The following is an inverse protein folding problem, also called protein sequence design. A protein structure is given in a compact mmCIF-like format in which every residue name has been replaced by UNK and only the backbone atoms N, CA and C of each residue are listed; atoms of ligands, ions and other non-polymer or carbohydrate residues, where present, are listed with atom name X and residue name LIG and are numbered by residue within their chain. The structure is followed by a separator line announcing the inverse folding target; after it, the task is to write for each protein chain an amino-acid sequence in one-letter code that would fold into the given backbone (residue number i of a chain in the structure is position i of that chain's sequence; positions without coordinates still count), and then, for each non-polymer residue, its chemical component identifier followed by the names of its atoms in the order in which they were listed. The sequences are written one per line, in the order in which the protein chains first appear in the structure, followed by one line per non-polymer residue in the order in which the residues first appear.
data_IF_319035458672
#
_entry.id   IF_319035458672
#
_cell.length_a   1.000
_cell.length_b   1.000
_cell.length_c   1.000
_cell.angle_alpha   90.00
_cell.angle_beta   90.00
_cell.angle_gamma   90.00
#
_symmetry.space_group_name_H-M   'P 1'
#
loop_
_entity.id
_entity.type
_entity.pdbx_description
1 polymer ?
#
# COMPACT_ATOMS: atom_id res chain seq x y z
N UNK A 1 -15.14 -12.14 30.09
CA UNK A 1 -13.81 -12.09 29.14
C UNK A 1 -14.68 -13.17 28.55
N UNK A 2 -15.63 -13.79 27.06
CA UNK A 2 -16.16 -14.51 27.08
C UNK A 2 -15.47 -15.05 25.65
N UNK A 3 -15.05 -16.40 25.66
CA UNK A 3 -13.98 -16.75 24.51
C UNK A 3 -14.68 -18.75 24.48
N UNK A 4 -14.35 -18.64 23.35
CA UNK A 4 -15.06 -20.00 22.51
C UNK A 4 -13.89 -21.22 22.28
N UNK A 5 -13.17 -22.04 23.30
CA UNK A 5 -12.34 -22.93 23.04
C UNK A 5 -12.85 -24.04 22.04
N UNK A 6 -12.28 -24.62 21.33
CA UNK A 6 -12.50 -26.00 20.06
C UNK A 6 -11.05 -26.62 19.84
N UNK A 7 -11.46 -27.98 20.05
CA UNK A 7 -10.28 -28.58 19.53
C UNK A 7 -11.02 -29.34 18.36
N UNK A 8 -10.47 -29.08 16.85
CA UNK A 8 -11.14 -29.58 15.86
C UNK A 8 -10.08 -29.75 14.61
N UNK A 9 -10.37 -30.54 13.85
CA UNK A 9 -9.39 -30.53 12.11
C UNK A 9 -9.40 -29.68 11.84
N UNK A 10 -8.00 -28.98 11.15
CA UNK A 10 -7.96 -27.79 10.78
C UNK A 10 -9.00 -27.83 8.94
N UNK A 11 -9.66 -28.82 8.39
CA UNK A 11 -10.36 -28.46 7.99
C UNK A 11 -11.60 -27.76 7.46
N UNK A 12 -12.13 -27.89 8.80
CA UNK A 12 -13.16 -27.03 8.91
C UNK A 12 -12.94 -25.23 8.84
N UNK A 13 -11.72 -24.72 9.17
CA UNK A 13 -11.35 -23.48 8.56
C UNK A 13 -10.66 -23.55 7.48
N UNK A 14 -10.40 -24.66 6.48
CA UNK A 14 -10.23 -24.38 4.94
C UNK A 14 -10.89 -23.62 3.90
N UNK A 15 -12.37 -23.44 4.79
CA UNK A 15 -13.14 -22.83 3.95
C UNK A 15 -13.64 -21.36 4.77
N UNK A 16 -12.99 -21.21 5.62
CA UNK A 16 -13.16 -19.67 6.08
C UNK A 16 -12.21 -18.55 6.19
N UNK A 17 -10.58 -19.42 6.13
CA UNK A 17 -9.54 -18.95 6.12
C UNK A 17 -8.29 -19.89 5.35
N UNK A 18 -7.28 -19.03 4.44
CA UNK A 18 -6.17 -19.52 3.70
C UNK A 18 -5.44 -20.44 4.76
N UNK A 19 -5.40 -21.55 4.91
CA UNK A 19 -4.35 -22.42 5.90
C UNK A 19 -3.04 -22.91 4.93
N UNK A 20 -1.96 -22.78 5.69
CA UNK A 20 -0.68 -22.80 5.42
C UNK A 20 -0.78 -24.63 5.15
N UNK A 21 -0.05 -25.07 3.94
CA UNK A 21 0.19 -26.47 3.76
C UNK A 21 0.48 -27.44 5.04
N UNK A 22 1.20 -27.07 6.20
CA UNK A 22 2.02 -27.55 7.54
C UNK A 22 0.84 -27.65 8.40
N UNK A 23 -0.67 -26.78 7.81
CA UNK A 23 -1.94 -26.91 9.47
C UNK A 23 -2.66 -27.74 8.32
N UNK A 24 -2.72 -28.20 7.29
CA UNK A 24 -4.03 -28.87 6.83
C UNK A 24 -4.10 -30.41 7.20
N UNK A 25 -4.98 -30.80 7.27
CA UNK A 25 -5.57 -32.16 7.84
C UNK A 25 -5.03 -32.38 9.43
N UNK A 26 -4.76 -31.54 10.29
CA UNK A 26 -3.91 -31.53 11.67
C UNK A 26 -5.52 -31.44 12.56
N UNK A 27 -5.07 -31.80 13.78
CA UNK A 27 -5.63 -31.61 14.93
C UNK A 27 -5.36 -29.90 15.38
N UNK A 28 -5.82 -29.19 15.49
CA UNK A 28 -5.49 -27.84 15.79
C UNK A 28 -6.25 -27.33 17.31
N UNK A 29 -5.95 -26.35 17.61
CA UNK A 29 -7.19 -25.60 18.70
C UNK A 29 -7.20 -24.56 18.02
N UNK A 30 -8.62 -24.26 18.01
CA UNK A 30 -9.72 -22.88 17.76
C UNK A 30 -9.76 -22.06 19.30
N UNK A 31 -8.99 -20.38 19.18
CA UNK A 31 -9.54 -19.91 20.09
C UNK A 31 -10.08 -18.75 18.98
N UNK A 32 -11.59 -18.57 19.94
CA UNK A 32 -12.50 -17.51 19.66
C UNK A 32 -12.76 -16.25 20.40
N UNK A 33 -12.19 -15.25 20.13
CA UNK A 33 -12.28 -14.09 21.01
C UNK A 33 -13.56 -12.75 20.08
N UNK A 34 -14.08 -12.14 21.16
CA UNK A 34 -15.43 -11.22 21.19
C UNK A 34 -14.15 -9.81 20.52
N UNK A 35 -14.69 -9.86 18.91
CA UNK A 35 -13.94 -8.15 19.04
C UNK A 35 -14.63 -7.26 20.03
N UNK A 36 -13.94 -6.54 20.83
CA UNK A 36 -14.65 -5.58 21.42
C UNK A 36 -14.11 -3.77 20.98
N UNK A 37 -13.33 -4.08 19.84
CA UNK A 37 -13.06 -2.64 19.32
C UNK A 37 -13.24 -2.59 17.94
N UNK A 38 -14.81 -2.07 17.51
CA UNK A 38 -15.39 -1.42 16.19
C UNK A 38 -14.83 -0.05 16.42
N UNK A 39 -14.20 0.28 17.01
CA UNK A 39 -13.31 1.75 16.71
C UNK A 39 -11.96 1.29 16.67
N UNK A 40 -11.15 1.38 15.70
CA UNK A 40 -9.99 2.11 15.32
C UNK A 40 -9.33 1.31 13.95
N UNK A 41 -9.97 0.33 13.86
CA UNK A 41 -8.63 -0.85 12.39
C UNK A 41 -9.29 -0.82 11.24
N UNK A 42 -10.34 -0.57 11.37
CA UNK A 42 -11.05 -1.20 9.67
C UNK A 42 -11.11 -0.14 8.38
N UNK A 43 -10.33 1.28 8.76
CA UNK A 43 -9.21 2.05 8.12
C UNK A 43 -7.96 1.76 8.70
N UNK A 44 -7.52 0.52 7.66
CA UNK A 44 -6.34 0.31 7.01
C UNK A 44 -5.90 2.49 6.54
N UNK A 45 -5.01 3.04 6.95
CA UNK A 45 -5.02 4.10 6.35
C UNK A 45 -4.39 4.10 5.29
N UNK A 46 -5.33 4.08 4.00
CA UNK A 46 -5.11 3.88 2.79
C UNK A 46 -4.32 5.36 2.77
N UNK A 47 -3.15 5.48 3.20
CA UNK A 47 -2.45 6.88 2.42
C UNK A 47 -3.08 7.39 1.14
N UNK A 48 -3.61 8.44 1.48
CA UNK A 48 -4.31 9.31 -0.02
C UNK A 48 -3.04 8.82 -1.27
N UNK A 49 -3.35 8.54 -1.73
CA UNK A 49 -2.42 8.39 -2.58
C UNK A 49 -2.20 9.48 -3.94
N UNK A 50 -1.05 10.42 -2.96
CA UNK A 50 -0.76 11.61 -3.68
C UNK A 50 -0.43 11.66 -4.89
N UNK A 51 -0.93 12.02 -6.00
CA UNK A 51 -0.30 11.95 -7.51
C UNK A 51 1.11 12.86 -7.45
N UNK A 52 1.69 13.48 -6.43
CA UNK A 52 3.04 14.06 -6.31
C UNK A 52 3.97 12.50 -5.80
N UNK A 53 4.58 12.69 -6.67
CA UNK A 53 5.30 11.31 -6.39
C UNK A 53 5.55 10.10 -7.06
N UNK A 54 4.26 9.90 -8.03
CA UNK A 54 3.54 8.82 -9.03
C UNK A 54 5.22 8.87 -9.68
N UNK A 55 5.67 10.02 -10.50
CA UNK A 55 6.48 10.38 -11.67
C UNK A 55 7.99 10.56 -11.40
N UNK A 56 8.09 10.36 -9.97
CA UNK A 56 9.21 10.98 -9.15
C UNK A 56 10.60 9.73 -10.08
N UNK A 57 10.59 8.73 -10.63
CA UNK A 57 11.72 8.25 -11.37
C UNK A 57 11.82 8.84 -12.56
N UNK A 58 10.68 9.48 -13.43
CA UNK A 58 10.95 10.13 -14.40
C UNK A 58 11.84 11.48 -14.25
N UNK A 59 11.99 11.87 -12.72
CA UNK A 59 12.74 13.42 -12.45
C UNK A 59 13.69 13.23 -13.16
N UNK A 60 13.84 14.25 -14.18
CA UNK A 60 15.55 14.56 -14.57
C UNK A 60 15.95 15.79 -14.33
N UNK A 61 17.23 15.85 -13.23
CA UNK A 61 17.61 17.41 -12.74
C UNK A 61 18.31 18.39 -13.90
N UNK A 62 18.78 17.29 -14.74
CA UNK A 62 19.69 18.11 -15.73
C UNK A 62 18.77 18.71 -16.56
N UNK A 63 17.54 18.35 -17.11
CA UNK A 63 16.52 19.18 -17.98
C UNK A 63 15.73 19.91 -17.39
N UNK A 64 15.25 19.68 -15.92
CA UNK A 64 14.57 20.80 -15.28
C UNK A 64 15.95 22.19 -15.34
N UNK A 65 16.96 22.18 -15.15
CA UNK A 65 17.56 23.36 -15.05
C UNK A 65 18.15 23.76 -16.64
N UNK A 66 17.73 23.19 -17.60
CA UNK A 66 17.56 23.62 -18.93
C UNK A 66 16.38 24.56 -18.96
N UNK A 67 15.19 23.75 -18.57
CA UNK A 67 13.86 24.33 -18.40
C UNK A 67 14.10 25.99 -17.71
N UNK A 68 14.78 26.05 -16.76
CA UNK A 68 14.74 27.38 -16.18
C UNK A 68 15.09 28.72 -16.92
N UNK A 69 16.28 27.99 -17.45
CA UNK A 69 16.98 29.21 -18.26
C UNK A 69 15.92 29.24 -19.57
N UNK A 70 15.02 27.92 -20.36
CA UNK A 70 14.87 27.85 -21.43
C UNK A 70 14.37 29.30 -21.85
N UNK A 71 13.65 29.95 -21.60
CA UNK A 71 12.31 31.26 -21.75
C UNK A 71 13.93 32.55 -21.92
N UNK A 72 14.64 32.73 -20.86
CA UNK A 72 15.09 33.77 -21.32
C UNK A 72 15.86 33.70 -22.45
N UNK A 73 16.82 32.25 -22.47
CA UNK A 73 17.46 32.00 -24.32
C UNK A 73 16.72 32.04 -25.22
N UNK A 74 15.50 31.93 -25.08
CA UNK A 74 14.52 31.70 -26.42
C UNK A 74 14.15 33.39 -26.53
N UNK A 75 14.05 34.27 -25.75
CA UNK A 75 14.40 36.13 -25.86
C UNK A 75 15.30 36.43 -26.53
N UNK A 76 16.57 35.99 -26.15
CA UNK A 76 17.98 36.54 -26.24
C UNK A 76 18.30 35.99 -27.99
N UNK A 77 17.73 34.15 -27.93
CA UNK A 77 18.02 34.30 -29.28
C UNK A 77 17.22 35.04 -30.27
N UNK A 78 16.11 35.10 -30.08
CA UNK A 78 14.87 35.80 -30.93
C UNK A 78 15.40 37.51 -31.01
N UNK A 79 16.03 37.92 -29.88
CA UNK A 79 16.60 39.64 -30.53
C UNK A 79 18.17 39.51 -30.95
N UNK A 80 18.65 38.41 -31.18
CA UNK A 80 19.95 38.14 -31.34
C UNK A 80 19.96 38.24 -32.94
N UNK A 81 18.96 37.69 -33.38
CA UNK A 81 18.57 37.13 -34.63
C UNK A 81 17.68 38.29 -35.49
N UNK A 82 17.46 39.11 -34.39
CA UNK A 82 16.64 40.73 -35.52
C UNK A 82 17.61 41.69 -35.56
#
# INVERSE_FOLDING_TARGET
MNFVRKVANSNILARIIDLPENLRNKKVEILVFPYDNVNEEDNLAQKPKRARGLLERYKNKDLQDLENGAWAKAVLDEYENS
#
